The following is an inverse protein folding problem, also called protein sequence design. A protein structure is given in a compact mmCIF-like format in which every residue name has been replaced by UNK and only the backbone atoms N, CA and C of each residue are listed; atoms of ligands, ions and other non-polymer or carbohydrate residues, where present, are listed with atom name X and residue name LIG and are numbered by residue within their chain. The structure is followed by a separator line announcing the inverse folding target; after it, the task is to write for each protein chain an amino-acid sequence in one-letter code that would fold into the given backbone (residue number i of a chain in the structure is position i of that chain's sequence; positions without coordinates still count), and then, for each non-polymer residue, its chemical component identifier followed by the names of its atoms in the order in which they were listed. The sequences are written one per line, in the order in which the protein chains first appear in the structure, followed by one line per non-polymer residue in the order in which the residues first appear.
data_IF_261352420685
#
_entry.id   IF_261352420685
#
_cell.length_a   1.000
_cell.length_b   1.000
_cell.length_c   1.000
_cell.angle_alpha   90.00
_cell.angle_beta   90.00
_cell.angle_gamma   90.00
#
_symmetry.space_group_name_H-M   'P 1'
#
loop_
_entity.id
_entity.type
_entity.pdbx_description
1 polymer ?
#
# COMPACT_ATOMS: atom_id res chain seq x y z
N UNK A 1 -13.95 0.34 -13.35
CA UNK A 1 -14.14 0.39 -11.78
C UNK A 1 -13.38 -0.27 -11.08
N UNK A 2 -14.13 -1.90 -10.88
CA UNK A 2 -13.73 -2.93 -9.75
C UNK A 2 -12.20 -2.88 -9.90
N UNK A 3 -11.86 -3.53 -11.49
CA UNK A 3 -10.74 -3.86 -11.51
C UNK A 3 -9.32 -2.80 -11.08
N UNK A 4 -9.89 -1.14 -11.08
CA UNK A 4 -9.10 -0.06 -10.91
C UNK A 4 -8.47 0.17 -9.41
N UNK A 5 -9.89 0.07 -8.22
CA UNK A 5 -9.78 -0.15 -6.83
C UNK A 5 -9.19 -1.44 -6.49
N UNK A 6 -9.27 -2.75 -7.16
CA UNK A 6 -8.48 -3.48 -6.85
C UNK A 6 -7.04 -3.14 -6.92
N UNK A 7 -6.70 -2.89 -8.33
CA UNK A 7 -5.26 -2.36 -8.76
C UNK A 7 -4.64 -1.26 -7.94
N UNK A 8 -5.39 -0.21 -7.59
CA UNK A 8 -4.98 0.76 -6.25
C UNK A 8 -4.80 0.33 -5.38
N UNK A 9 -5.82 -0.78 -4.97
CA UNK A 9 -5.78 -1.14 -3.33
C UNK A 9 -4.27 -2.23 -3.47
N UNK A 10 -3.76 -2.93 -4.45
CA UNK A 10 -2.39 -3.76 -4.49
C UNK A 10 -1.39 -2.93 -4.16
N UNK A 11 -1.35 -1.32 -5.13
CA UNK A 11 -0.29 -0.62 -5.43
C UNK A 11 -0.22 -0.02 -3.65
N UNK A 12 -0.96 0.16 -2.76
CA UNK A 12 -0.74 0.31 -1.83
C UNK A 12 -0.68 -0.23 -0.84
N UNK A 13 -0.83 -1.87 -0.51
CA UNK A 13 -0.03 -2.84 -0.25
C UNK A 13 1.15 -3.09 -0.90
N UNK A 14 1.74 -2.97 -1.85
CA UNK A 14 2.98 -3.25 -2.24
C UNK A 14 4.09 -1.95 -1.87
N UNK A 15 3.00 -0.40 -1.72
CA UNK A 15 3.57 0.71 -0.77
C UNK A 15 4.14 0.34 0.54
N UNK A 16 3.19 -0.60 1.24
CA UNK A 16 3.22 -1.08 2.50
C UNK A 16 4.59 -1.75 2.83
N UNK A 17 4.66 -2.65 2.10
CA UNK A 17 5.35 -3.99 2.15
C UNK A 17 6.72 -3.23 2.04
N UNK A 18 7.19 -2.46 0.90
CA UNK A 18 8.41 -1.74 0.65
C UNK A 18 8.88 -0.93 1.35
N UNK A 19 7.49 -0.29 1.92
CA UNK A 19 8.06 1.09 3.44
C UNK A 19 8.69 -0.11 4.71
N UNK A 20 7.92 -1.12 4.79
CA UNK A 20 8.32 -2.35 5.51
C UNK A 20 10.09 -2.81 5.66
N UNK A 21 10.01 -2.85 4.11
CA UNK A 21 11.78 -3.94 3.89
C UNK A 21 12.46 -2.37 3.80
N UNK A 22 12.35 -0.96 3.59
CA UNK A 22 13.16 -0.34 3.73
C UNK A 22 13.31 0.41 5.37
N UNK A 23 12.70 -0.08 6.08
CA UNK A 23 12.76 0.28 7.53
C UNK A 23 13.18 -0.78 8.31
N UNK A 24 13.49 -2.38 7.86
CA UNK A 24 13.53 -3.03 8.30
C UNK A 24 15.24 -3.67 9.22
N UNK A 25 16.02 -2.44 8.43
CA UNK A 25 17.41 -2.73 9.10
C UNK A 25 17.61 -0.72 9.34
N UNK A 26 17.63 -0.02 10.16
CA UNK A 26 17.82 1.33 10.86
C UNK A 26 19.52 1.93 9.80
N UNK A 27 20.47 1.14 9.43
CA UNK A 27 21.67 1.05 9.56
C UNK A 27 21.60 1.16 7.55
N UNK A 28 20.88 0.38 7.27
CA UNK A 28 20.39 0.22 5.82
C UNK A 28 19.31 1.15 5.25
N UNK A 29 18.87 1.82 6.20
CA UNK A 29 17.30 2.61 5.53
C UNK A 29 17.84 3.94 4.80
N UNK A 30 18.56 4.20 5.23
CA UNK A 30 19.51 5.36 4.35
C UNK A 30 19.28 5.32 3.07
N UNK A 31 20.13 3.91 2.54
CA UNK A 31 20.07 3.52 1.21
C UNK A 31 18.81 2.98 0.98
N UNK A 32 17.89 2.65 1.67
CA UNK A 32 16.34 2.17 0.74
C UNK A 32 15.36 3.32 0.82
N UNK A 33 15.23 3.88 1.56
CA UNK A 33 14.20 5.57 1.70
C UNK A 33 14.07 6.22 0.61
N UNK A 34 15.12 6.37 -0.56
CA UNK A 34 15.03 6.70 -1.85
C UNK A 34 14.16 6.42 -2.47
N UNK A 35 13.96 5.23 -2.58
CA UNK A 35 13.53 4.33 -3.42
C UNK A 35 12.20 4.31 -3.54
N UNK A 36 11.91 4.46 -1.96
CA UNK A 36 10.39 4.80 -1.67
C UNK A 36 9.45 5.42 -2.67
N UNK A 37 10.03 6.76 -3.26
CA UNK A 37 9.63 7.62 -4.26
C UNK A 37 8.72 7.85 -5.47
N UNK A 38 8.93 6.00 -6.18
CA UNK A 38 8.34 5.83 -6.77
C UNK A 38 6.95 5.12 -7.02
N UNK A 39 7.15 3.86 -5.62
CA UNK A 39 5.75 3.41 -5.13
C UNK A 39 5.15 4.58 -4.47
N UNK A 40 5.53 5.48 -3.95
CA UNK A 40 4.99 6.63 -3.52
C UNK A 40 4.08 7.10 -4.54
N UNK A 41 4.40 7.67 -5.45
CA UNK A 41 3.89 8.67 -6.69
C UNK A 41 3.31 7.39 -7.41
N UNK A 42 3.64 6.55 -7.38
CA UNK A 42 2.41 4.99 -8.10
C UNK A 42 1.25 4.94 -7.37
N UNK A 43 1.23 4.71 -6.24
CA UNK A 43 0.12 4.42 -4.89
C UNK A 43 -0.68 5.69 -5.29
N UNK A 44 -0.45 6.93 -5.20
CA UNK A 44 -1.12 8.39 -5.24
C UNK A 44 -1.47 7.80 -6.39
N UNK A 45 -1.53 8.08 -7.34
CA UNK A 45 -2.25 8.37 -8.80
C UNK A 45 -2.92 6.81 -8.95
N UNK A 46 -2.68 6.23 -8.66
CA UNK A 46 -4.16 4.87 -8.58
C UNK A 46 -4.99 4.95 -7.82
N UNK A 47 -4.51 5.36 -6.74
CA UNK A 47 -6.02 6.07 -5.84
C UNK A 47 -6.83 7.05 -6.19
N UNK A 48 -5.76 7.87 -6.59
CA UNK A 48 -7.02 9.25 -7.15
C UNK A 48 -7.45 8.73 -8.32
N UNK A 49 -6.98 7.90 -9.36
CA UNK A 49 -7.56 7.52 -10.96
C UNK A 49 -8.84 6.62 -9.91
N UNK A 50 -9.13 5.92 -9.48
CA UNK A 50 -10.17 4.68 -8.61
C UNK A 50 -10.96 5.72 -7.88
N UNK A 51 -10.63 6.99 -7.05
CA UNK A 51 -11.57 7.69 -6.65
C UNK A 51 -11.22 7.26 -4.81
N UNK A 52 -10.38 6.78 -4.67
CA UNK A 52 -10.15 6.04 -3.51
C UNK A 52 -9.18 7.15 -2.54
N UNK A 53 -9.05 8.38 -2.51
CA UNK A 53 -7.96 9.67 -2.18
C UNK A 53 -9.02 9.84 -1.51
N UNK A 54 -9.49 10.50 0.03
CA UNK A 54 -10.05 10.45 0.96
C UNK A 54 -11.93 9.33 1.18
N UNK A 55 -11.49 8.33 0.77
CA UNK A 55 -12.31 7.38 1.18
C UNK A 55 -11.87 5.95 1.83
N UNK A 56 -11.00 6.25 2.53
CA UNK A 56 -10.50 5.42 3.65
C UNK A 56 -11.09 4.27 3.90
N UNK A 57 -12.46 3.94 4.36
CA UNK A 57 -13.35 2.70 4.63
C UNK A 57 -13.13 1.99 3.61
N UNK A 58 -13.20 2.53 2.00
CA UNK A 58 -13.33 1.78 1.05
C UNK A 58 -11.92 1.04 0.67
N UNK A 59 -10.95 1.94 0.64
CA UNK A 59 -10.05 1.30 0.59
C UNK A 59 -9.48 0.00 1.44
N UNK A 60 -9.68 0.60 2.69
CA UNK A 60 -9.52 -0.56 4.14
C UNK A 60 -10.32 -1.98 3.49
N UNK A 61 -11.21 -1.38 3.51
CA UNK A 61 -12.07 -2.92 2.64
C UNK A 61 -11.51 -3.93 1.68
N UNK A 62 -11.13 -2.95 1.01
CA UNK A 62 -10.63 -3.63 -0.48
C UNK A 62 -8.77 -4.42 0.38
N UNK A 63 -8.44 -3.84 1.27
CA UNK A 63 -7.03 -4.25 1.54
C UNK A 63 -7.05 -5.11 2.64
N UNK A 64 -8.56 -5.39 3.15
CA UNK A 64 -8.65 -6.22 4.01
C UNK A 64 -8.73 -7.59 3.24
N UNK A 65 -9.23 -7.36 2.18
CA UNK A 65 -10.33 -8.24 0.80
C UNK A 65 -8.96 -9.28 0.53
N UNK A 66 -7.80 -8.32 0.13
CA UNK A 66 -6.10 -8.71 -0.37
C UNK A 66 -5.58 -9.35 0.56
N UNK A 67 -5.43 -9.11 1.75
CA UNK A 67 -4.82 -9.26 2.57
C UNK A 67 -5.49 -10.64 3.75
N UNK A 68 -6.04 -11.44 3.41
CA UNK A 68 -6.63 -12.40 4.49
C UNK A 68 -5.45 -12.84 6.10
N UNK A 69 -4.41 -12.41 5.58
CA UNK A 69 -3.20 -12.78 7.17
C UNK A 69 -3.21 -11.20 8.16
N UNK A 70 -4.10 -10.20 7.97
CA UNK A 70 -4.23 -9.27 8.44
C UNK A 70 -5.35 -9.58 10.05
N UNK A 71 -6.37 -10.58 9.30
CA UNK A 71 -7.48 -10.66 10.52
C UNK A 71 -6.73 -12.07 11.35
N UNK A 72 -5.39 -12.52 11.01
CA UNK A 72 -5.36 -13.98 11.57
C UNK A 72 -4.41 -13.70 12.87
N UNK A 73 -3.57 -12.56 13.01
CA UNK A 73 -2.43 -11.99 13.72
C UNK A 73 -3.40 -11.51 15.69
N UNK A 74 -5.13 -11.85 15.21
CA UNK A 74 -5.12 -11.42 16.45
C UNK A 74 -5.87 -12.54 17.46
N UNK A 75 -5.18 -13.46 17.17
CA UNK A 75 -5.81 -14.96 17.83
C UNK A 75 -4.41 -15.75 18.51
#
# INVERSE_FOLDING_TARGET
MHNDEIAAAQAYVRLLEATRAALTDPDEAPLYIPLLASPIAEADAALRSAGLSGNEERLFSLVRALRPSLTASER
#
